data_IF_938623026434
#
_entry.id   IF_938623026434
#
_cell.length_a   1.000
_cell.length_b   1.000
_cell.length_c   1.000
_cell.angle_alpha   90.00
_cell.angle_beta   90.00
_cell.angle_gamma   90.00
#
_symmetry.space_group_name_H-M   'P 1'
#
loop_
_entity.id
_entity.type
_entity.pdbx_description
1 polymer ?
#
# COMPACT_ATOMS: atom_id res chain seq x y z
N UNK A 1 50.18 53.78 41.29
CA UNK A 1 49.23 52.40 41.77
C UNK A 1 47.85 52.69 41.01
N UNK A 2 47.72 51.30 40.11
CA UNK A 2 46.34 51.05 39.88
C UNK A 2 46.14 51.71 38.47
N UNK A 3 46.57 51.10 37.32
CA UNK A 3 45.48 50.36 36.32
C UNK A 3 43.96 51.57 35.63
N UNK A 4 43.91 51.46 34.40
CA UNK A 4 43.31 50.70 33.53
C UNK A 4 43.31 50.65 31.74
N UNK A 5 42.87 49.85 31.04
CA UNK A 5 42.93 50.10 29.88
C UNK A 5 42.28 50.94 28.83
N UNK A 6 42.44 51.43 27.57
CA UNK A 6 40.95 51.64 26.65
C UNK A 6 41.37 50.43 25.58
N UNK A 7 40.11 50.42 24.60
CA UNK A 7 39.94 49.10 23.88
C UNK A 7 40.23 49.14 22.28
N UNK A 8 40.63 47.88 21.91
CA UNK A 8 40.78 47.21 20.54
C UNK A 8 40.80 48.16 19.56
N UNK A 9 41.83 47.85 18.74
CA UNK A 9 41.91 48.26 17.31
C UNK A 9 42.32 46.70 16.50
N UNK A 10 41.44 46.68 15.35
CA UNK A 10 41.63 45.69 15.04
C UNK A 10 41.28 45.59 13.03
N UNK A 11 42.00 45.72 12.58
CA UNK A 11 42.07 45.90 10.56
C UNK A 11 40.86 44.54 10.05
N UNK A 12 40.20 44.84 9.37
CA UNK A 12 39.79 44.00 8.23
C UNK A 12 40.64 43.20 7.40
N UNK A 13 40.66 42.01 7.27
CA UNK A 13 41.34 41.21 6.43
C UNK A 13 40.50 40.78 5.06
N UNK A 14 41.39 41.05 4.33
CA UNK A 14 41.16 40.91 2.25
C UNK A 14 40.76 39.41 2.69
N UNK A 15 39.92 39.25 2.18
CA UNK A 15 39.69 37.40 1.52
C UNK A 15 40.20 37.01 0.42
N UNK A 16 41.40 37.09 -0.26
CA UNK A 16 41.45 36.30 -1.74
C UNK A 16 43.19 36.09 -1.16
N UNK A 17 43.74 35.34 -0.30
CA UNK A 17 44.66 34.16 -0.60
C UNK A 17 44.02 32.74 -0.31
N UNK A 18 44.34 31.87 -1.42
CA UNK A 18 44.67 30.35 -0.88
C UNK A 18 46.34 29.92 -0.92
N UNK A 19 46.93 28.85 -0.04
CA UNK A 19 47.97 28.75 0.31
C UNK A 19 48.27 26.84 -0.49
N UNK A 20 48.95 27.24 -1.20
CA UNK A 20 49.34 26.38 -2.44
C UNK A 20 50.47 24.88 -1.16
N UNK A 21 50.29 23.74 -1.99
CA UNK A 21 51.06 22.83 -1.86
C UNK A 21 52.70 22.82 -1.85
N UNK A 22 53.28 22.40 -0.89
CA UNK A 22 54.60 21.71 -0.72
C UNK A 22 54.59 20.87 -0.47
N UNK A 23 56.49 19.62 -1.14
CA UNK A 23 56.28 18.31 -1.15
C UNK A 23 57.12 17.72 -0.03
N UNK A 24 56.89 16.77 0.41
CA UNK A 24 57.35 16.04 1.67
C UNK A 24 59.02 15.91 1.64
N UNK A 25 59.31 15.61 2.58
CA UNK A 25 61.02 15.45 3.17
C UNK A 25 61.30 14.12 3.78
N UNK A 26 61.77 13.01 3.75
CA UNK A 26 62.10 12.08 4.03
C UNK A 26 62.69 12.10 5.77
N UNK A 27 62.01 11.25 6.59
CA UNK A 27 62.75 11.42 7.88
C UNK A 27 63.08 9.73 8.08
N UNK A 28 64.00 9.57 8.65
CA UNK A 28 64.32 8.38 8.91
C UNK A 28 64.26 7.71 10.51
N UNK A 29 63.62 6.05 10.97
CA UNK A 29 64.67 5.49 11.69
C UNK A 29 64.04 5.88 12.85
N UNK A 30 62.86 4.91 13.97
CA UNK A 30 63.26 5.11 15.18
C UNK A 30 62.62 3.21 15.58
N UNK A 31 62.81 3.15 16.40
CA UNK A 31 62.49 1.27 17.19
C UNK A 31 61.83 0.89 17.61
N UNK A 32 61.18 -0.58 17.34
CA UNK A 32 60.06 -1.52 17.98
C UNK A 32 59.92 -1.19 18.94
N UNK A 33 57.96 -1.11 19.59
CA UNK A 33 57.71 -0.99 20.79
C UNK A 33 56.87 -2.53 21.00
N UNK A 34 57.43 -3.08 22.05
CA UNK A 34 56.97 -4.44 22.21
C UNK A 34 55.50 -4.54 22.24
N UNK A 35 54.31 -5.61 21.86
CA UNK A 35 52.98 -5.22 21.64
C UNK A 35 52.29 -5.88 23.05
N UNK A 36 51.26 -5.08 23.64
CA UNK A 36 49.98 -5.02 23.89
C UNK A 36 48.87 -6.39 23.39
N UNK A 37 48.94 -7.27 24.40
CA UNK A 37 47.60 -8.31 23.37
C UNK A 37 46.12 -7.58 23.39
N UNK A 38 45.96 -7.93 21.91
CA UNK A 38 44.45 -7.08 22.08
C UNK A 38 43.05 -7.77 22.45
N UNK A 39 42.31 -7.25 23.00
CA UNK A 39 41.16 -7.32 23.63
C UNK A 39 40.14 -8.11 22.56
N UNK A 40 39.26 -9.39 23.17
CA UNK A 40 38.55 -10.24 22.04
C UNK A 40 37.00 -9.41 22.27
N UNK A 41 36.18 -9.81 21.17
CA UNK A 41 35.55 -9.72 21.35
C UNK A 41 34.24 -9.88 22.10
N UNK A 42 33.51 -9.45 23.03
CA UNK A 42 32.50 -10.57 24.11
C UNK A 42 31.42 -10.92 23.67
N UNK A 43 31.34 -12.10 23.14
CA UNK A 43 30.46 -13.18 22.68
C UNK A 43 29.02 -12.77 23.48
N UNK A 44 27.97 -11.79 23.28
CA UNK A 44 26.87 -11.74 23.94
C UNK A 44 25.95 -13.47 24.43
N UNK A 45 25.43 -12.98 25.40
CA UNK A 45 24.37 -14.03 25.88
C UNK A 45 23.74 -14.85 25.51
N UNK A 46 23.30 -15.98 25.96
CA UNK A 46 22.71 -17.10 25.02
C UNK A 46 20.78 -16.50 24.74
N UNK A 47 20.25 -17.11 23.60
CA UNK A 47 18.81 -16.94 23.09
C UNK A 47 18.14 -17.70 24.38
N UNK A 48 16.86 -16.87 24.62
CA UNK A 48 16.06 -17.82 25.18
C UNK A 48 15.18 -18.57 25.27
N UNK A 49 14.69 -20.03 25.28
CA UNK A 49 13.96 -21.26 24.29
C UNK A 49 13.19 -20.46 24.03
N UNK A 50 12.45 -20.83 22.49
CA UNK A 50 11.33 -20.37 22.57
C UNK A 50 9.95 -20.91 22.73
N UNK A 51 9.21 -20.22 23.14
CA UNK A 51 7.90 -20.63 23.88
C UNK A 51 7.13 -21.22 22.52
N UNK A 52 6.29 -22.77 23.78
CA UNK A 52 5.79 -23.70 23.28
C UNK A 52 4.43 -23.21 22.77
N UNK A 53 3.71 -23.32 21.43
CA UNK A 53 2.35 -22.45 21.11
C UNK A 53 1.22 -23.36 21.55
N UNK A 54 0.03 -23.36 21.77
CA UNK A 54 -0.79 -24.14 21.92
C UNK A 54 -1.70 -24.25 21.12
N UNK A 55 -1.13 -23.76 19.87
CA UNK A 55 -1.80 -23.85 18.25
C UNK A 55 -3.21 -25.03 17.86
N UNK A 56 -2.84 -25.88 18.69
CA UNK A 56 -3.67 -26.96 18.71
C UNK A 56 -4.33 -26.87 19.41
N UNK A 57 -4.69 -26.83 20.46
CA UNK A 57 -6.14 -26.67 21.11
C UNK A 57 -7.00 -25.57 20.44
N UNK A 58 -6.80 -24.36 19.76
CA UNK A 58 -7.98 -23.75 19.64
C UNK A 58 -8.26 -24.26 18.35
N UNK A 59 -7.25 -24.56 17.00
CA UNK A 59 -8.17 -25.39 15.83
C UNK A 59 -8.92 -26.87 16.51
N UNK A 60 -9.04 -27.40 17.87
CA UNK A 60 -9.86 -28.54 17.96
C UNK A 60 -11.12 -27.74 18.49
N UNK A 61 -11.04 -26.75 19.31
CA UNK A 61 -12.34 -25.52 19.70
C UNK A 61 -13.55 -25.22 18.50
N UNK A 62 -12.59 -24.82 17.73
CA UNK A 62 -13.69 -23.99 16.35
C UNK A 62 -13.81 -25.61 15.64
N UNK A 63 -13.27 -26.27 15.50
CA UNK A 63 -14.10 -27.31 14.70
C UNK A 63 -15.35 -28.16 15.33
N UNK A 64 -15.25 -28.31 16.56
CA UNK A 64 -16.39 -28.76 17.45
C UNK A 64 -17.69 -28.02 17.71
N UNK A 65 -17.32 -26.56 17.84
CA UNK A 65 -18.42 -25.46 17.83
C UNK A 65 -19.37 -25.22 16.38
N UNK A 66 -18.34 -25.39 15.63
CA UNK A 66 -18.95 -25.41 13.99
C UNK A 66 -19.76 -26.49 13.62
N UNK A 67 -19.68 -27.96 13.94
CA UNK A 67 -20.22 -28.95 14.24
C UNK A 67 -21.39 -28.90 15.09
N UNK A 68 -21.71 -28.39 15.93
CA UNK A 68 -22.89 -28.04 17.02
C UNK A 68 -23.89 -27.39 16.26
N UNK A 69 -22.92 -26.09 15.77
CA UNK A 69 -23.89 -25.26 15.77
C UNK A 69 -24.73 -25.87 14.28
N UNK A 70 -24.10 -26.65 13.26
CA UNK A 70 -24.61 -27.09 12.09
C UNK A 70 -25.62 -28.19 12.55
N UNK A 71 -25.85 -29.01 13.67
CA UNK A 71 -26.26 -29.98 14.37
C UNK A 71 -27.78 -29.22 15.04
N UNK A 72 -27.33 -28.08 15.38
CA UNK A 72 -28.83 -27.81 16.22
C UNK A 72 -29.45 -26.73 15.38
N UNK A 73 -28.95 -25.94 14.00
CA UNK A 73 -29.33 -25.73 12.74
C UNK A 73 -30.78 -26.44 12.31
N UNK A 74 -29.68 -27.68 11.95
CA UNK A 74 -30.32 -28.39 10.96
C UNK A 74 -31.67 -29.12 11.38
N UNK A 75 -32.11 -28.99 12.29
CA UNK A 75 -33.39 -29.60 13.12
C UNK A 75 -34.16 -28.70 12.77
N UNK A 76 -34.55 -27.58 12.00
CA UNK A 76 -35.36 -26.27 12.38
C UNK A 76 -36.34 -26.85 11.07
N UNK A 77 -35.90 -27.28 9.60
CA UNK A 77 -36.54 -26.98 8.28
C UNK A 77 -37.33 -28.78 8.29
N UNK A 78 -37.51 -29.70 9.07
CA UNK A 78 -37.71 -31.12 8.97
C UNK A 78 -39.48 -31.33 9.13
N UNK A 79 -39.75 -30.40 10.51
CA UNK A 79 -40.89 -30.52 11.14
C UNK A 79 -41.99 -29.13 10.49
N UNK A 80 -42.54 -28.89 9.21
CA UNK A 80 -43.64 -28.35 9.00
C UNK A 80 -43.95 -28.81 7.48
N UNK A 81 -44.62 -30.04 7.15
CA UNK A 81 -45.26 -30.36 6.30
C UNK A 81 -45.86 -32.09 6.72
N UNK A 82 -46.57 -31.68 7.55
CA UNK A 82 -48.10 -32.97 7.77
C UNK A 82 -48.93 -32.36 8.14
N UNK A 83 -50.08 -32.37 7.78
CA UNK A 83 -51.67 -32.07 8.04
C UNK A 83 -51.97 -30.94 7.28
N UNK A 84 -52.58 -30.61 6.66
CA UNK A 84 -53.91 -31.45 5.95
C UNK A 84 -54.96 -30.23 5.61
N UNK A 85 -55.65 -30.63 4.69
CA UNK A 85 -56.78 -29.82 3.92
C UNK A 85 -57.80 -28.75 4.72
N UNK A 86 -58.52 -28.04 3.92
CA UNK A 86 -59.85 -27.13 3.64
C UNK A 86 -60.51 -25.63 4.41
N UNK A 87 -59.66 -24.79 3.91
CA UNK A 87 -61.05 -23.63 3.91
C UNK A 87 -60.74 -22.67 2.82
N UNK A 88 -61.62 -22.26 1.73
CA UNK A 88 -61.92 -21.37 0.65
C UNK A 88 -61.78 -19.58 0.87
N UNK A 89 -61.40 -19.31 -0.15
CA UNK A 89 -60.96 -18.14 0.24
C UNK A 89 -61.28 -16.32 -0.03
N UNK A 90 -60.80 -16.02 0.50
CA UNK A 90 -62.05 -14.59 0.55
C UNK A 90 -60.87 -13.56 0.00
N UNK A 91 -62.19 -13.52 -1.29
CA UNK A 91 -62.16 -12.53 -2.30
C UNK A 91 -62.61 -10.90 -2.03
N UNK A 92 -61.58 -10.02 -1.97
CA UNK A 92 -62.39 -8.37 -2.39
C UNK A 92 -61.53 -8.18 -3.18
N UNK A 93 -62.33 -7.65 -4.64
CA UNK A 93 -62.41 -6.85 -5.99
C UNK A 93 -61.39 -6.01 -6.37
N UNK A 94 -60.56 -6.77 -7.69
CA UNK A 94 -60.65 -5.72 -9.15
C UNK A 94 -61.70 -4.74 -8.92
N UNK A 95 -60.83 -3.47 -9.54
CA UNK A 95 -61.62 -2.53 -10.33
C UNK A 95 -60.88 -2.50 -11.61
N UNK A 96 -61.57 -3.09 -12.68
CA UNK A 96 -61.43 -3.35 -14.03
C UNK A 96 -61.26 -1.82 -15.30
N UNK A 97 -61.68 -2.14 -16.11
CA UNK A 97 -61.02 -1.88 -17.37
C UNK A 97 -61.91 -0.48 -17.94
N UNK A 98 -60.90 0.18 -18.75
CA UNK A 98 -61.52 0.51 -20.23
C UNK A 98 -61.01 0.20 -21.62
N UNK A 99 -61.42 -0.39 -22.56
CA UNK A 99 -60.46 -1.08 -23.70
C UNK A 99 -61.43 0.18 -24.59
N UNK A 100 -59.69 0.32 -25.66
CA UNK A 100 -60.22 0.92 -27.05
C UNK A 100 -58.94 0.25 -27.91
N UNK A 101 -60.04 -0.35 -29.06
CA UNK A 101 -58.83 -1.33 -29.59
C UNK A 101 -58.19 -0.60 -31.19
N UNK A 102 -57.19 -1.16 -31.40
CA UNK A 102 -56.50 -0.97 -32.89
C UNK A 102 -55.07 -1.16 -33.52
N UNK A 103 -54.57 -2.76 -33.27
CA UNK A 103 -53.92 -2.79 -34.95
C UNK A 103 -52.76 -2.17 -35.63
N UNK A 104 -51.98 -3.66 -35.84
CA UNK A 104 -50.82 -3.43 -36.26
C UNK A 104 -49.31 -3.53 -36.17
N UNK A 105 -48.87 -4.37 -36.60
CA UNK A 105 -47.46 -4.65 -36.54
C UNK A 105 -46.38 -4.34 -36.99
N UNK A 106 -44.87 -4.84 -36.57
CA UNK A 106 -43.73 -4.71 -37.31
C UNK A 106 -42.30 -4.42 -36.78
N UNK A 107 -41.58 -5.63 -36.92
CA UNK A 107 -40.38 -5.30 -35.94
C UNK A 107 -39.22 -4.40 -36.58
N UNK A 108 -38.26 -3.76 -35.56
CA UNK A 108 -37.58 -2.72 -36.53
C UNK A 108 -36.25 -1.80 -35.59
N UNK A 109 -35.40 -2.85 -35.60
CA UNK A 109 -33.83 -1.86 -34.97
C UNK A 109 -34.25 -0.09 -35.06
N UNK A 110 -33.25 0.35 -33.75
CA UNK A 110 -32.23 1.38 -34.59
C UNK A 110 -31.31 1.98 -33.09
N UNK A 111 -30.06 2.14 -33.18
CA UNK A 111 -29.41 2.44 -32.07
C UNK A 111 -29.63 4.40 -31.51
N UNK A 112 -29.47 4.35 -30.37
CA UNK A 112 -29.16 5.87 -29.67
C UNK A 112 -28.04 5.52 -28.97
N UNK A 113 -26.80 6.24 -28.44
CA UNK A 113 -26.02 6.01 -27.49
C UNK A 113 -26.09 7.40 -26.56
N UNK A 114 -27.32 6.96 -24.79
CA UNK A 114 -27.19 7.91 -24.02
C UNK A 114 -26.00 8.29 -23.62
N UNK A 115 -25.18 9.37 -23.40
CA UNK A 115 -24.43 9.63 -22.73
C UNK A 115 -24.58 9.65 -21.15
N UNK A 116 -23.56 9.29 -20.42
CA UNK A 116 -23.12 9.59 -19.10
C UNK A 116 -23.79 8.81 -17.88
N UNK A 117 -23.53 7.72 -18.04
CA UNK A 117 -23.44 6.98 -16.39
C UNK A 117 -22.12 7.84 -15.75
N UNK A 118 -22.20 8.66 -15.00
CA UNK A 118 -21.12 9.23 -13.91
C UNK A 118 -21.47 7.40 -13.29
N UNK A 119 -20.89 6.59 -12.90
CA UNK A 119 -21.10 5.87 -11.12
C UNK A 119 -20.76 6.68 -10.30
N UNK A 120 -22.00 6.88 -9.63
CA UNK A 120 -22.02 7.50 -8.10
C UNK A 120 -21.42 6.40 -7.58
N UNK A 121 -20.76 5.96 -7.41
CA UNK A 121 -20.17 4.91 -6.44
C UNK A 121 -20.66 4.94 -5.10
N UNK A 122 -21.86 3.69 -5.27
CA UNK A 122 -22.49 3.42 -3.13
C UNK A 122 -21.66 3.73 -2.23
N UNK A 123 -22.15 4.93 -1.43
CA UNK A 123 -21.24 4.50 -0.33
C UNK A 123 -20.97 3.27 0.44
N UNK A 124 -20.30 2.52 0.13
CA UNK A 124 -19.38 1.62 0.78
C UNK A 124 -19.14 1.53 2.57
N UNK A 125 -20.03 0.75 2.96
CA UNK A 125 -19.75 0.59 4.26
C UNK A 125 -18.56 0.45 5.39
N UNK A 126 -17.41 0.75 4.38
CA UNK A 126 -16.33 0.07 4.77
C UNK A 126 -15.09 0.62 5.21
N UNK A 127 -15.40 1.85 6.17
CA UNK A 127 -15.05 2.53 7.27
C UNK A 127 -14.22 2.36 8.36
N UNK A 128 -13.28 2.53 8.32
CA UNK A 128 -12.41 1.66 9.26
C UNK A 128 -11.69 2.75 10.52
N UNK A 129 -11.52 2.37 11.67
CA UNK A 129 -10.72 3.46 12.61
C UNK A 129 -9.30 2.65 12.48
N UNK A 130 -8.31 3.40 11.68
CA UNK A 130 -6.74 2.40 11.56
C UNK A 130 -6.09 2.62 12.94
N UNK A 131 -5.16 1.50 13.32
CA UNK A 131 -4.15 1.30 14.53
C UNK A 131 -3.05 0.79 13.69
N UNK A 132 -2.74 1.10 12.15
CA UNK A 132 -1.57 1.04 11.84
C UNK A 132 -1.83 1.80 10.60
N UNK A 133 -0.72 2.17 10.04
CA UNK A 133 -0.32 2.47 8.92
C UNK A 133 -0.97 1.84 7.39
N UNK A 134 -0.99 0.51 7.44
CA UNK A 134 -1.44 -0.40 6.57
C UNK A 134 -2.79 -0.47 6.64
N UNK A 135 -3.71 0.26 7.49
CA UNK A 135 -5.09 0.17 7.48
C UNK A 135 -5.62 1.08 6.81
N UNK A 136 -4.14 2.42 5.75
CA UNK A 136 -4.67 3.62 4.95
C UNK A 136 -5.14 2.84 3.65
N UNK A 137 -4.71 1.57 3.56
CA UNK A 137 -4.87 1.09 1.99
C UNK A 137 -6.12 0.48 1.71
N UNK A 138 -7.39 0.57 2.84
CA UNK A 138 -8.55 0.65 2.43
C UNK A 138 -8.93 1.46 2.17
N UNK A 139 -8.61 2.94 2.09
CA UNK A 139 -8.79 3.72 0.73
C UNK A 139 -9.15 3.35 -0.40
N UNK A 140 -7.77 2.73 -0.94
CA UNK A 140 -8.00 1.67 -2.23
C UNK A 140 -8.96 0.66 -2.96
N UNK A 141 -9.85 0.61 -1.73
CA UNK A 141 -10.31 -0.65 -1.86
C UNK A 141 -11.88 -0.04 -1.86
N UNK A 142 -12.01 1.45 -1.88
CA UNK A 142 -13.35 2.12 -1.76
C UNK A 142 -13.76 2.84 -0.75
N UNK A 143 -13.05 2.17 0.85
CA UNK A 143 -13.14 2.56 1.76
C UNK A 143 -12.51 3.62 2.56
N UNK A 144 -12.78 4.51 3.51
CA UNK A 144 -12.39 5.53 4.44
C UNK A 144 -11.99 5.30 6.03
N UNK A 145 -11.10 6.08 5.90
CA UNK A 145 -10.62 5.85 7.71
C UNK A 145 -10.60 6.77 8.33
N UNK A 146 -11.75 6.75 9.31
CA UNK A 146 -12.66 7.43 10.43
C UNK A 146 -11.30 8.52 11.46
N UNK A 147 -10.42 7.95 11.62
CA UNK A 147 -9.24 8.75 12.65
C UNK A 147 -7.80 9.45 11.51
N UNK A 148 -8.23 9.70 10.25
CA UNK A 148 -7.35 10.15 9.47
C UNK A 148 -7.28 11.76 9.46
N UNK A 149 -6.41 12.54 9.27
CA UNK A 149 -6.68 13.84 9.14
C UNK A 149 -7.62 14.71 7.70
N UNK A 150 -8.42 15.31 7.91
CA UNK A 150 -9.11 15.96 7.49
C UNK A 150 -8.00 16.45 6.04
N UNK A 151 -8.80 16.32 4.78
CA UNK A 151 -7.57 16.75 3.17
C UNK A 151 -8.73 18.43 3.31
N UNK A 152 -7.38 19.37 3.55
CA UNK A 152 -7.66 20.79 3.26
C UNK A 152 -6.75 21.50 2.05
N UNK A 153 -6.45 20.75 1.06
CA UNK A 153 -5.94 20.60 0.39
C UNK A 153 -4.45 20.62 0.25
N UNK A 154 -3.46 20.71 -0.65
CA UNK A 154 -2.43 19.93 -0.96
C UNK A 154 -1.43 20.60 -0.44
N UNK A 155 -1.22 21.22 0.06
CA UNK A 155 -0.06 22.53 1.05
C UNK A 155 -0.22 21.91 2.34
N UNK A 156 0.92 21.28 2.83
CA UNK A 156 1.01 20.60 4.40
C UNK A 156 0.27 19.22 4.58
N UNK A 157 -0.22 19.02 3.65
CA UNK A 157 -0.51 17.24 3.25
C UNK A 157 0.17 16.07 3.75
N UNK A 158 0.08 15.24 4.38
CA UNK A 158 0.44 13.90 4.77
C UNK A 158 0.12 12.75 3.91
N UNK A 159 1.14 12.23 3.23
CA UNK A 159 0.55 10.87 2.46
C UNK A 159 0.88 9.58 2.56
N UNK A 160 0.53 9.03 2.81
CA UNK A 160 0.45 7.26 2.07
C UNK A 160 0.41 6.90 0.38
N UNK A 161 1.42 6.19 0.01
CA UNK A 161 1.13 5.56 -1.26
C UNK A 161 1.09 3.95 -0.96
N UNK A 162 0.90 3.32 -1.92
CA UNK A 162 0.31 2.09 -2.01
C UNK A 162 0.11 1.07 -3.55
N UNK A 163 0.45 0.19 -3.62
CA UNK A 163 0.26 -0.50 -5.20
C UNK A 163 0.13 -1.45 -4.69
N UNK A 164 -1.36 -1.89 -5.43
CA UNK A 164 -1.77 -3.49 -5.90
C UNK A 164 -0.32 -4.54 -6.98
N UNK A 165 -0.99 -5.79 -6.96
CA UNK A 165 -0.03 -6.39 -8.20
C UNK A 165 -1.22 -6.99 -8.49
N UNK A 166 -1.17 -7.67 -9.77
CA UNK A 166 -1.86 -8.45 -10.73
C UNK A 166 -2.16 -10.02 -10.52
N UNK A 167 -1.18 -10.57 -9.20
CA UNK A 167 -1.15 -11.78 -8.60
C UNK A 167 -2.25 -11.65 -7.65
N UNK A 168 -2.43 -10.55 -7.03
CA UNK A 168 -3.27 -10.16 -5.66
C UNK A 168 -3.73 -8.86 -5.84
N UNK A 169 -4.74 -8.55 -6.64
CA UNK A 169 -5.46 -6.99 -6.89
C UNK A 169 -6.02 -6.45 -5.39
N UNK A 170 -6.35 -6.66 -5.03
CA UNK A 170 -7.01 -7.01 -3.59
C UNK A 170 -5.48 -6.74 -2.42
N UNK A 171 -4.64 -6.63 -2.77
CA UNK A 171 -3.74 -6.89 -1.67
C UNK A 171 -2.86 -5.50 -1.78
N UNK A 172 -2.90 -4.14 -0.85
CA UNK A 172 -2.22 -3.32 -1.16
C UNK A 172 -0.72 -3.25 -0.50
N UNK A 173 0.33 -3.01 -1.59
CA UNK A 173 1.83 -2.67 -0.34
C UNK A 173 1.94 -1.38 -0.61
N UNK A 174 2.61 -0.88 1.08
CA UNK A 174 2.92 0.57 0.72
C UNK A 174 4.16 0.85 0.03
N UNK A 175 4.20 1.96 -0.43
CA UNK A 175 5.22 2.12 -1.10
C UNK A 175 6.19 3.40 -0.66
N UNK A 176 7.06 3.24 -0.37
CA UNK A 176 8.32 4.49 0.57
C UNK A 176 8.27 5.38 -0.25
N UNK A 177 8.40 6.54 0.37
CA UNK A 177 8.66 7.91 0.17
C UNK A 177 9.63 8.51 1.09
N UNK A 178 10.83 9.62 0.45
CA UNK A 178 11.89 9.66 1.20
C UNK A 178 11.40 10.80 2.42
N UNK A 179 12.25 10.63 3.49
CA UNK A 179 11.81 11.33 4.83
C UNK A 179 11.90 12.59 4.97
N UNK A 180 12.70 13.59 3.94
CA UNK A 180 13.20 14.78 3.49
C UNK A 180 11.82 15.17 2.95
N UNK A 181 10.79 14.71 2.60
CA UNK A 181 9.80 15.28 1.72
C UNK A 181 9.10 15.87 2.48
N UNK A 182 7.69 17.39 2.34
CA UNK A 182 7.06 17.60 3.52
C UNK A 182 5.73 16.92 3.49
N UNK A 183 5.57 15.94 2.40
CA UNK A 183 4.37 15.35 3.01
C UNK A 183 4.49 13.90 3.36
N UNK A 184 5.83 13.48 3.66
CA UNK A 184 6.60 12.59 4.45
C UNK A 184 5.64 12.63 5.90
N UNK A 185 4.98 11.06 6.02
CA UNK A 185 4.21 10.98 7.23
C UNK A 185 4.87 9.66 7.85
N UNK A 186 5.38 9.93 9.30
CA UNK A 186 6.01 8.06 10.04
C UNK A 186 4.57 7.01 10.11
N UNK A 187 5.41 6.10 9.98
CA UNK A 187 4.42 5.16 10.46
C UNK A 187 3.37 5.02 11.83
N UNK A 188 4.10 5.40 12.80
CA UNK A 188 3.12 5.69 14.10
C UNK A 188 2.23 7.30 13.88
N UNK A 189 2.32 7.99 12.97
CA UNK A 189 1.70 9.00 12.91
C UNK A 189 0.68 8.79 11.71
N UNK A 190 0.06 7.71 11.55
CA UNK A 190 -0.94 7.62 10.27
C UNK A 190 -2.10 8.13 10.71
N UNK A 191 -2.25 8.86 12.00
CA UNK A 191 -3.42 9.81 12.12
C UNK A 191 -3.42 10.88 11.42
N UNK A 192 -2.34 11.64 11.36
CA UNK A 192 -1.82 12.91 10.29
C UNK A 192 -1.54 12.92 8.99
N UNK A 193 -2.38 11.49 8.42
CA UNK A 193 -2.43 11.43 6.90
C UNK A 193 -3.81 11.98 6.61
N UNK A 194 -3.80 12.62 5.75
CA UNK A 194 -5.29 13.25 4.68
C UNK A 194 -4.86 13.13 3.45
N UNK A 195 -3.75 12.48 2.83
CA UNK A 195 -3.72 12.10 1.56
C UNK A 195 -3.59 10.44 1.63
N UNK A 196 -4.12 9.54 0.58
CA UNK A 196 -3.93 8.42 0.23
C UNK A 196 -4.17 8.24 -1.40
N UNK A 197 -2.23 7.24 -1.67
CA UNK A 197 -2.14 7.17 -3.50
C UNK A 197 -2.38 6.39 -3.61
N UNK A 198 -3.09 5.83 -4.56
CA UNK A 198 -3.10 4.28 -4.95
C UNK A 198 -2.80 3.71 -6.38
N UNK A 199 -1.73 3.13 -6.37
CA UNK A 199 -1.26 2.69 -7.36
C UNK A 199 -1.97 1.26 -7.91
N UNK A 200 -3.31 1.62 -8.84
CA UNK A 200 -3.68 0.09 -9.64
C UNK A 200 -2.82 -0.26 -10.88
N UNK A 201 -2.46 -1.21 -10.81
CA UNK A 201 -2.33 -1.87 -11.94
C UNK A 201 -2.90 -2.00 -12.75
N UNK A 202 -2.49 -1.80 -14.38
CA UNK A 202 -2.79 -1.69 -15.80
C UNK A 202 -2.66 -2.87 -15.93
N UNK A 203 -4.22 -4.14 -16.63
CA UNK A 203 -4.17 -4.77 -17.03
C UNK A 203 -3.50 -4.79 -18.73
N UNK A 204 -2.93 -5.87 -19.09
CA UNK A 204 -2.21 -5.75 -20.22
C UNK A 204 -1.32 -4.68 -20.64
N UNK A 205 -0.83 -4.01 -19.43
CA UNK A 205 0.29 -3.26 -19.21
C UNK A 205 1.76 -3.79 -19.62
N UNK A 206 2.10 -4.94 -19.33
CA UNK A 206 3.13 -5.75 -18.75
C UNK A 206 3.65 -5.86 -20.71
N UNK A 207 5.25 -5.47 -20.58
CA UNK A 207 6.17 -5.48 -21.28
C UNK A 207 6.85 -6.51 -21.28
N UNK A 208 7.99 -6.62 -22.04
CA UNK A 208 8.95 -8.11 -22.61
C UNK A 208 9.88 -8.39 -21.25
N UNK A 209 9.88 -9.78 -20.81
CA UNK A 209 10.15 -10.45 -19.78
C UNK A 209 11.69 -9.90 -19.56
N UNK A 210 12.14 -9.70 -18.62
CA UNK A 210 13.19 -10.44 -18.13
C UNK A 210 13.89 -11.49 -17.54
N UNK A 211 14.77 -11.79 -18.13
CA UNK A 211 15.36 -13.30 -17.17
C UNK A 211 16.31 -13.03 -16.13
N UNK A 212 15.92 -13.37 -14.52
CA UNK A 212 16.60 -13.12 -13.38
C UNK A 212 16.89 -14.00 -12.65
N UNK A 213 17.92 -14.52 -12.50
CA UNK A 213 18.54 -15.80 -12.04
C UNK A 213 18.79 -15.76 -10.23
N UNK A 214 18.12 -16.12 -9.88
CA UNK A 214 18.26 -16.35 -8.32
C UNK A 214 18.70 -17.71 -7.74
N UNK A 215 19.27 -17.48 -6.22
CA UNK A 215 19.07 -18.75 -5.08
C UNK A 215 17.73 -18.63 -4.77
N UNK A 216 17.10 -20.07 -4.67
CA UNK A 216 16.10 -19.84 -4.05
C UNK A 216 17.08 -20.15 -2.15
N UNK A 217 15.65 -20.65 -1.32
CA UNK A 217 16.18 -20.79 0.16
C UNK A 217 16.41 -22.38 0.35
N UNK A 218 16.22 -23.02 -0.73
CA UNK A 218 17.27 -24.48 -0.68
C UNK A 218 18.64 -24.20 -1.62
N UNK A 219 19.19 -23.13 -1.75
CA UNK A 219 20.77 -22.80 -2.75
C UNK A 219 20.15 -23.53 -3.98
N UNK A 220 18.88 -23.80 -4.80
CA UNK A 220 18.60 -23.85 -5.95
C UNK A 220 18.24 -23.15 -6.99
N UNK A 221 19.42 -22.96 -8.23
CA UNK A 221 18.57 -21.86 -9.01
C UNK A 221 17.60 -21.90 -9.93
N UNK A 222 16.87 -20.58 -9.69
CA UNK A 222 15.82 -20.52 -9.97
C UNK A 222 15.78 -19.63 -11.08
N UNK A 223 15.01 -19.34 -12.51
CA UNK A 223 14.61 -18.43 -13.44
C UNK A 223 13.70 -17.81 -13.34
N UNK A 224 13.61 -16.21 -12.95
CA UNK A 224 12.45 -15.33 -12.37
C UNK A 224 12.32 -14.73 -13.69
N UNK A 225 10.69 -14.58 -14.49
CA UNK A 225 10.11 -13.72 -15.29
C UNK A 225 9.93 -12.20 -14.67
N UNK A 226 10.97 -11.70 -15.04
CA UNK A 226 10.92 -10.08 -13.96
C UNK A 226 10.22 -8.75 -15.10
N UNK A 227 8.75 -9.02 -15.09
CA UNK A 227 7.98 -8.31 -15.89
C UNK A 227 8.11 -6.86 -15.85
N UNK A 228 8.15 -5.96 -16.88
CA UNK A 228 8.07 -4.52 -16.38
C UNK A 228 6.25 -3.87 -16.65
N UNK A 229 5.49 -3.16 -16.48
CA UNK A 229 3.90 -2.72 -16.12
C UNK A 229 4.10 -1.37 -15.73
N UNK A 230 2.59 -0.98 -16.25
CA UNK A 230 2.00 0.34 -15.60
C UNK A 230 1.05 0.23 -14.44
N UNK A 231 1.35 1.65 -14.20
CA UNK A 231 0.29 1.98 -12.92
C UNK A 231 -0.79 3.09 -12.68
N UNK A 232 -2.08 3.14 -12.48
CA UNK A 232 -2.93 4.78 -12.65
C UNK A 232 -2.29 4.75 -11.23
N UNK A 233 -2.39 6.06 -11.43
CA UNK A 233 -2.31 6.64 -9.30
C UNK A 233 -3.20 7.63 -9.93
N UNK A 234 -4.14 7.20 -8.36
CA UNK A 234 -5.05 8.41 -7.94
C UNK A 234 -5.16 8.64 -6.48
N UNK A 235 -5.78 10.23 -6.45
CA UNK A 235 -5.40 10.76 -4.91
C UNK A 235 -6.34 10.54 -4.84
N UNK A 236 -6.75 10.24 -3.05
CA UNK A 236 -7.75 10.30 -2.35
C UNK A 236 -7.53 11.10 -1.07
N UNK A 237 -8.65 11.20 -0.67
CA UNK A 237 -9.27 12.13 1.04
C UNK A 237 -9.02 10.84 1.72
N UNK A 238 -7.76 10.25 2.97
CA UNK A 238 -7.95 9.62 3.54
C UNK A 238 -9.47 9.33 4.37
N UNK A 239 -9.81 10.48 4.75
CA UNK A 239 -11.17 10.66 5.82
C UNK A 239 -12.26 10.39 5.47
N UNK A 240 -12.05 10.55 4.24
CA UNK A 240 -13.65 10.41 3.37
C UNK A 240 -13.41 9.18 2.25
N UNK A 241 -12.40 8.80 1.76
CA UNK A 241 -12.54 8.13 1.05
C UNK A 241 -12.99 9.00 -0.60
N UNK A 242 -13.43 10.20 -0.73
CA UNK A 242 -13.07 10.90 -1.73
C UNK A 242 -11.81 10.39 -2.77
N UNK A 243 -12.32 11.04 -4.15
CA UNK A 243 -10.91 10.75 -4.62
C UNK A 243 -11.02 12.42 -5.16
N UNK A 244 -9.65 12.94 -5.04
CA UNK A 244 -9.02 14.18 -4.57
C UNK A 244 -7.85 14.57 -5.98
N UNK A 245 -7.62 13.56 -6.55
CA UNK A 245 -6.97 13.92 -7.90
C UNK A 245 -6.42 12.54 -8.33
N UNK A 246 -6.20 13.20 -10.05
CA UNK A 246 -4.91 11.87 -10.62
C UNK A 246 -3.62 12.28 -10.36
N UNK A 247 -2.81 11.37 -9.86
CA UNK A 247 -1.39 11.37 -10.14
C UNK A 247 -1.01 11.15 -11.67
N UNK A 248 -1.86 10.16 -12.38
CA UNK A 248 -0.99 9.70 -13.94
C UNK A 248 -1.29 8.60 -13.84
N UNK A 249 -0.44 8.12 -15.17
CA UNK A 249 0.13 6.70 -15.29
C UNK A 249 1.54 6.98 -14.69
N UNK A 250 1.68 6.18 -14.39
CA UNK A 250 3.36 5.83 -14.00
C UNK A 250 3.64 4.57 -14.15
N UNK A 251 5.40 3.99 -15.24
CA UNK A 251 5.75 2.93 -15.60
C UNK A 251 7.05 2.54 -14.71
N UNK A 252 6.67 1.23 -14.11
CA UNK A 252 7.35 0.37 -13.23
C UNK A 252 8.60 -0.34 -14.57
N UNK A 253 9.74 0.20 -14.60
CA UNK A 253 10.63 -0.96 -16.12
C UNK A 253 11.33 -1.66 -15.05
N UNK A 254 11.63 -2.82 -16.06
CA UNK A 254 11.82 -4.40 -15.12
C UNK A 254 13.56 -4.54 -16.21
N UNK A 255 14.01 -2.88 -16.07
CA UNK A 255 15.61 -2.55 -16.74
C UNK A 255 16.49 -3.38 -16.11
N UNK A 256 16.27 -3.47 -14.57
CA UNK A 256 17.44 -4.47 -13.86
C UNK A 256 16.77 -5.34 -12.90
N UNK A 257 17.28 -6.39 -12.34
CA UNK A 257 17.00 -7.96 -11.89
C UNK A 257 17.41 -7.20 -10.83
N UNK A 258 16.36 -7.00 -9.94
CA UNK A 258 16.67 -6.62 -8.42
C UNK A 258 17.09 -7.55 -7.72
N UNK A 259 18.08 -6.94 -6.36
CA UNK A 259 18.62 -8.09 -5.58
C UNK A 259 17.82 -8.90 -4.33
N UNK A 260 16.90 -8.96 -3.87
CA UNK A 260 15.88 -9.45 -3.42
C UNK A 260 14.31 -9.70 -4.52
N UNK A 261 13.40 -10.31 -4.59
CA UNK A 261 12.70 -10.43 -5.09
C UNK A 261 11.43 -11.73 -4.79
N UNK A 262 10.15 -10.64 -4.99
CA UNK A 262 9.28 -11.86 -4.23
C UNK A 262 8.17 -12.17 -5.92
N UNK A 263 8.23 -13.62 -6.00
CA UNK A 263 7.54 -14.02 -6.84
C UNK A 263 6.64 -14.84 -7.29
N UNK A 264 5.33 -15.31 -7.95
CA UNK A 264 4.85 -16.10 -8.21
C UNK A 264 5.42 -17.64 -8.06
N UNK A 265 5.37 -18.80 -6.88
CA UNK A 265 5.91 -20.34 -7.28
C UNK A 265 5.90 -21.12 -8.35
N UNK A 266 4.24 -20.75 -8.61
CA UNK A 266 4.06 -21.69 -10.01
C UNK A 266 4.09 -21.06 -11.24
N UNK A 267 4.31 -19.52 -11.57
CA UNK A 267 4.64 -19.02 -12.69
C UNK A 267 5.61 -18.36 -13.07
N UNK A 268 6.51 -18.91 -12.26
CA UNK A 268 8.05 -18.35 -11.97
C UNK A 268 8.19 -16.75 -12.38
N UNK A 269 7.04 -15.89 -12.17
CA UNK A 269 6.73 -14.36 -12.99
C UNK A 269 6.99 -13.78 -11.61
N UNK A 270 7.29 -12.48 -11.50
CA UNK A 270 7.29 -11.59 -11.04
C UNK A 270 6.92 -10.01 -11.90
N UNK A 271 6.21 -9.14 -11.15
CA UNK A 271 5.69 -8.06 -12.09
C UNK A 271 6.49 -6.75 -10.79
N UNK A 272 7.07 -6.46 -12.29
CA UNK A 272 7.55 -4.38 -11.36
C UNK A 272 6.86 -3.88 -10.52
N UNK A 273 7.47 -3.01 -9.73
CA UNK A 273 6.54 -2.12 -9.03
C UNK A 273 7.54 -0.94 -9.55
N UNK A 274 6.47 0.26 -9.04
CA UNK A 274 6.89 1.85 -9.62
C UNK A 274 7.79 2.04 -8.38
N UNK A 275 8.81 2.70 -8.94
CA UNK A 275 10.12 3.03 -8.09
C UNK A 275 9.27 4.63 -7.00
N UNK A 276 10.62 4.36 -6.14
CA UNK A 276 9.84 6.07 -5.48
C UNK A 276 10.45 7.26 -5.98
N UNK A 277 11.29 7.18 -6.85
CA UNK A 277 11.57 8.37 -7.29
C UNK A 277 10.15 8.66 -8.67
N UNK A 278 9.67 8.22 -9.32
CA UNK A 278 8.50 8.01 -10.25
C UNK A 278 7.06 8.65 -9.43
N UNK A 279 7.32 7.70 -8.01
CA UNK A 279 5.63 7.92 -6.97
C UNK A 279 6.20 9.59 -6.29
N UNK A 280 7.11 9.95 -6.16
CA UNK A 280 8.02 11.20 -5.02
C UNK A 280 7.51 11.91 -6.30
N UNK A 281 8.23 12.31 -8.07
CA UNK A 281 7.67 13.08 -8.63
C UNK A 281 5.99 13.59 -9.06
N UNK A 282 5.40 12.20 -8.76
CA UNK A 282 3.87 12.39 -8.83
C UNK A 282 3.49 13.48 -7.46
N UNK A 283 3.95 12.58 -6.52
CA UNK A 283 3.53 13.36 -5.12
C UNK A 283 3.86 15.09 -5.15
N UNK A 284 5.30 15.15 -5.69
CA UNK A 284 5.60 16.50 -5.59
C UNK A 284 4.70 17.17 -6.48
N UNK A 285 4.09 17.02 -7.95
CA UNK A 285 3.14 18.13 -8.58
C UNK A 285 1.69 17.80 -7.31
N UNK A 286 1.20 16.69 -7.00
CA UNK A 286 0.10 17.06 -6.71
C UNK A 286 0.03 18.19 -5.12
N UNK A 287 1.25 17.76 -4.65
CA UNK A 287 0.93 18.26 -3.22
C UNK A 287 1.92 19.56 -2.77
N UNK A 288 2.50 20.03 -3.96
CA UNK A 288 3.22 21.20 -4.11
C UNK A 288 2.68 22.37 -4.01
#
# INVERSE_FOLDING_TARGET
>A
MSDSYPPYGGQQPDPNVTPWSGPPAPQQGGYPGYGQPAQAPQFGAPFPPPKKSNKGLIIGLVAGAVVLVLAICGAGIGLILVNGDDDEPITVATAGPSAGPGASGTPGTDASPTPGQQETQEPNNNAVTARYSSDLSNVCEGGQILNAAPYNGPTGAKAYTFSNNPDRPNFWSTKSVASNKPYYAKSADFETVSVVGCLKFVEGSEGAPKKCQYKDSAGKQVTIDYISSRYTLTFYAAKTGEKIGDGGTITAPAARCPSFISYNKTTMKSHAAPDSGSIEAALDKFLS
#
